data_IF_914166705148
#
_entry.id   IF_914166705148
#
_cell.length_a   1.000
_cell.length_b   1.000
_cell.length_c   1.000
_cell.angle_alpha   90.00
_cell.angle_beta   90.00
_cell.angle_gamma   90.00
#
_symmetry.space_group_name_H-M   'P 1'
#
loop_
_entity.id
_entity.type
_entity.pdbx_description
1 polymer ?
#
# COMPACT_ATOMS: atom_id res chain seq x y z
N UNK A 1 8.11 -7.27 0.93
CA UNK A 1 7.70 -6.05 0.11
C UNK A 1 8.54 -4.91 -0.48
N UNK A 2 8.79 -4.54 0.72
CA UNK A 2 9.73 -2.95 0.54
C UNK A 2 11.14 -3.17 -0.14
N UNK A 3 11.60 -4.33 -0.22
CA UNK A 3 12.77 -4.88 -0.36
C UNK A 3 12.89 -4.25 -2.48
N UNK A 4 11.88 -4.74 -2.92
CA UNK A 4 11.84 -4.45 -4.43
C UNK A 4 11.74 -2.57 -4.47
N UNK A 5 11.82 -2.01 -3.31
CA UNK A 5 11.40 -0.34 -3.57
C UNK A 5 12.82 0.01 -4.62
N UNK A 6 12.66 0.86 -5.77
CA UNK A 6 13.55 1.37 -6.77
C UNK A 6 13.35 2.98 -6.42
N UNK A 7 14.21 3.62 -7.11
CA UNK A 7 14.41 5.32 -6.51
C UNK A 7 12.86 5.83 -7.30
N UNK A 8 12.61 5.45 -8.06
CA UNK A 8 11.67 6.03 -8.57
C UNK A 8 10.39 6.10 -8.04
N UNK A 9 10.03 4.93 -6.86
CA UNK A 9 9.20 4.27 -6.57
C UNK A 9 8.90 5.29 -5.11
N UNK A 10 10.12 5.12 -5.22
CA UNK A 10 10.12 6.78 -3.57
C UNK A 10 10.20 7.86 -4.06
N UNK A 11 10.05 8.47 -5.19
CA UNK A 11 9.96 10.13 -5.90
C UNK A 11 8.57 9.76 -5.76
N UNK A 12 8.09 8.79 -6.53
CA UNK A 12 6.37 8.26 -6.77
C UNK A 12 5.70 8.92 -5.36
N UNK A 13 6.03 7.80 -4.14
CA UNK A 13 5.76 8.08 -2.82
C UNK A 13 5.74 9.65 -2.51
N UNK A 14 7.33 9.88 -2.57
CA UNK A 14 7.10 11.35 -1.82
C UNK A 14 6.19 12.20 -2.31
N UNK A 15 6.06 12.12 -3.87
CA UNK A 15 5.04 13.14 -4.59
C UNK A 15 3.43 13.08 -4.18
N UNK A 16 3.18 11.42 -3.99
CA UNK A 16 1.97 11.44 -3.35
C UNK A 16 1.34 11.73 -1.70
N UNK A 17 2.82 11.45 -0.91
CA UNK A 17 2.76 12.01 0.52
C UNK A 17 2.40 13.34 0.12
N UNK A 18 3.36 14.31 -0.79
CA UNK A 18 2.75 15.61 -0.75
C UNK A 18 1.79 15.96 -1.51
N UNK A 19 0.82 15.64 -2.29
CA UNK A 19 -0.48 15.75 -2.29
C UNK A 19 -1.56 15.47 -1.80
N UNK A 20 -1.34 14.20 -0.77
CA UNK A 20 -2.24 14.04 0.72
C UNK A 20 -1.75 15.18 1.64
N UNK A 21 -0.64 15.18 2.15
CA UNK A 21 -0.59 16.12 3.30
C UNK A 21 -0.23 17.39 3.54
N UNK A 22 0.28 17.45 1.81
CA UNK A 22 0.82 19.08 1.12
C UNK A 22 1.90 19.79 2.35
N UNK A 23 2.15 21.14 2.63
CA UNK A 23 2.56 21.38 3.46
C UNK A 23 2.30 20.92 5.38
N UNK A 24 1.22 20.47 5.17
CA UNK A 24 1.11 19.55 6.81
C UNK A 24 2.65 18.29 7.08
N UNK A 25 3.00 18.18 6.03
CA UNK A 25 3.75 16.85 5.58
C UNK A 25 4.74 16.57 6.67
N UNK A 26 6.05 17.85 7.09
CA UNK A 26 6.79 18.32 8.10
C UNK A 26 6.54 18.10 9.82
N UNK A 27 5.27 18.45 9.41
CA UNK A 27 4.13 18.32 11.20
C UNK A 27 3.98 16.61 11.30
N UNK A 28 3.17 16.28 10.67
CA UNK A 28 3.08 14.73 11.05
C UNK A 28 3.86 14.27 10.59
N UNK A 29 5.37 14.59 9.78
CA UNK A 29 6.65 13.53 10.59
C UNK A 29 6.94 14.23 12.00
N UNK A 30 6.82 15.03 12.34
CA UNK A 30 7.61 15.72 14.05
C UNK A 30 6.02 15.51 14.82
N UNK A 31 5.06 14.97 14.53
CA UNK A 31 4.02 14.41 15.75
C UNK A 31 4.51 13.10 15.44
N UNK A 32 4.60 12.07 14.56
CA UNK A 32 4.70 10.94 14.70
C UNK A 32 6.23 10.18 15.11
N UNK A 33 6.74 11.86 15.31
CA UNK A 33 8.73 10.99 15.64
C UNK A 33 8.84 11.52 17.81
N UNK A 34 7.84 12.62 17.90
CA UNK A 34 7.04 12.70 19.27
C UNK A 34 6.43 11.46 19.60
N UNK A 35 5.35 10.94 18.90
CA UNK A 35 4.59 10.02 19.55
C UNK A 35 5.52 8.66 19.46
N UNK A 36 6.76 8.50 18.48
CA UNK A 36 7.40 6.80 18.70
C UNK A 36 8.64 7.05 19.74
N UNK A 37 9.16 8.71 20.13
CA UNK A 37 9.84 8.83 21.06
C UNK A 37 9.48 9.06 22.45
N UNK A 38 7.86 8.90 22.86
CA UNK A 38 7.61 8.71 23.45
C UNK A 38 6.72 7.39 23.96
N UNK A 39 6.60 6.47 23.01
CA UNK A 39 6.91 5.18 22.73
C UNK A 39 7.47 4.36 23.63
N UNK A 40 9.20 4.75 23.08
CA UNK A 40 10.54 4.41 23.15
C UNK A 40 10.32 4.40 24.64
N UNK A 41 10.32 5.87 25.26
CA UNK A 41 11.11 6.10 26.89
C UNK A 41 9.75 5.23 27.73
N UNK A 42 8.71 5.18 27.27
CA UNK A 42 7.37 3.84 27.82
C UNK A 42 7.84 2.93 28.15
N UNK A 43 8.25 2.71 26.66
CA UNK A 43 8.72 1.19 27.46
C UNK A 43 9.77 0.43 27.89
N UNK A 44 10.70 1.76 27.78
CA UNK A 44 11.86 1.36 28.84
C UNK A 44 11.61 1.55 30.33
N UNK A 45 10.80 2.98 30.01
CA UNK A 45 10.15 2.84 32.01
C UNK A 45 9.44 1.53 32.16
N UNK A 46 9.00 1.09 31.79
CA UNK A 46 8.13 -0.02 32.04
C UNK A 46 8.48 -1.33 31.73
N UNK A 47 9.92 -1.77 31.00
CA UNK A 47 10.82 -2.56 31.11
C UNK A 47 11.95 -2.11 33.12
N UNK A 48 11.75 -0.79 33.01
CA UNK A 48 12.85 -0.97 34.02
C UNK A 48 12.20 -0.90 35.34
N UNK A 49 10.33 -0.76 35.80
CA UNK A 49 9.60 -1.45 36.45
C UNK A 49 9.75 -2.24 36.68
N UNK A 50 9.58 -3.58 35.72
CA UNK A 50 9.01 -4.78 35.97
C UNK A 50 10.21 -5.42 36.60
N UNK A 51 11.24 -4.90 35.79
CA UNK A 51 12.90 -5.85 36.22
C UNK A 51 12.89 -5.60 37.50
N UNK A 52 12.85 -4.13 37.95
CA UNK A 52 12.78 -3.75 39.67
C UNK A 52 12.34 -4.13 40.50
N UNK A 53 10.97 -4.96 39.76
CA UNK A 53 9.82 -5.85 40.95
C UNK A 53 9.98 -7.08 41.10
N UNK A 54 10.56 -7.83 39.84
CA UNK A 54 10.75 -9.24 39.59
C UNK A 54 11.95 -9.84 39.81
N UNK A 55 13.06 -8.70 40.09
CA UNK A 55 14.58 -9.11 40.61
C UNK A 55 15.11 -10.40 39.40
N UNK A 56 14.57 -10.00 38.00
CA UNK A 56 15.05 -10.82 36.94
C UNK A 56 15.47 -9.72 35.55
N UNK A 57 16.47 -9.65 35.08
CA UNK A 57 17.74 -9.07 34.82
C UNK A 57 16.75 -9.43 32.94
N UNK A 58 15.51 -8.84 32.58
CA UNK A 58 14.79 -8.82 31.56
C UNK A 58 16.10 -8.02 30.76
N UNK A 59 17.07 -8.43 30.27
CA UNK A 59 17.83 -7.56 29.27
C UNK A 59 17.22 -6.92 27.94
N UNK A 60 17.08 -5.47 27.78
CA UNK A 60 16.49 -5.56 26.66
C UNK A 60 17.22 -5.32 25.21
N UNK A 61 18.05 -6.51 24.99
CA UNK A 61 18.93 -6.52 23.87
C UNK A 61 18.50 -7.93 23.70
N UNK A 62 17.70 -9.02 24.31
CA UNK A 62 17.02 -10.10 23.53
C UNK A 62 15.69 -10.22 23.27
N UNK A 63 15.10 -8.75 22.86
CA UNK A 63 13.56 -8.29 22.35
C UNK A 63 13.63 -7.96 20.71
N UNK A 64 14.05 -8.84 19.59
CA UNK A 64 13.98 -9.32 18.63
C UNK A 64 12.78 -9.88 18.60
N UNK A 65 11.20 -9.67 18.14
CA UNK A 65 10.03 -9.57 17.91
C UNK A 65 10.20 -11.38 18.12
N UNK A 66 11.05 -11.64 17.04
CA UNK A 66 11.00 -12.80 16.69
C UNK A 66 11.69 -13.92 17.95
N UNK A 67 12.53 -13.60 19.11
CA UNK A 67 12.90 -14.21 20.32
C UNK A 67 12.53 -13.91 21.55
N UNK A 68 11.35 -12.71 21.45
CA UNK A 68 10.19 -12.75 22.88
C UNK A 68 9.30 -13.58 22.48
N UNK A 69 8.72 -14.39 20.92
CA UNK A 69 7.86 -14.81 20.82
C UNK A 69 8.32 -16.11 20.81
N UNK A 70 9.90 -16.49 20.49
CA UNK A 70 10.76 -17.39 21.24
C UNK A 70 10.73 -18.09 22.79
N UNK A 71 10.85 -17.09 23.29
CA UNK A 71 11.07 -17.42 24.63
C UNK A 71 9.28 -17.20 25.57
N UNK A 72 8.32 -16.48 25.13
CA UNK A 72 7.58 -16.63 25.87
C UNK A 72 6.30 -16.96 25.06
N UNK A 73 5.91 -17.71 24.32
CA UNK A 73 4.88 -17.93 23.45
C UNK A 73 5.32 -19.45 22.98
N UNK A 74 6.52 -19.79 23.39
CA UNK A 74 6.83 -21.11 22.75
C UNK A 74 7.84 -21.96 23.77
N UNK A 75 6.49 -21.58 24.83
CA UNK A 75 6.64 -23.20 25.48
C UNK A 75 6.34 -24.56 24.50
N UNK A 76 6.84 -25.69 24.75
CA UNK A 76 7.00 -26.12 23.46
C UNK A 76 5.70 -27.08 23.12
N UNK A 77 4.55 -27.25 23.81
CA UNK A 77 3.44 -27.82 24.16
C UNK A 77 2.58 -26.83 22.69
N UNK A 78 2.90 -25.68 22.97
CA UNK A 78 1.15 -24.47 21.75
C UNK A 78 1.85 -24.64 20.40
N UNK A 79 3.50 -24.98 20.24
CA UNK A 79 3.88 -24.20 18.89
C UNK A 79 3.10 -25.43 17.52
N UNK A 80 2.58 -26.45 17.66
CA UNK A 80 1.85 -27.15 17.32
C UNK A 80 0.54 -26.96 16.61
N UNK A 81 -0.26 -26.42 18.16
CA UNK A 81 -1.64 -25.89 17.96
C UNK A 81 -2.12 -24.30 17.24
N UNK A 82 -0.92 -23.63 17.27
CA UNK A 82 -1.04 -22.18 16.61
C UNK A 82 -0.35 -22.19 15.14
N UNK A 83 1.12 -23.13 14.98
CA UNK A 83 1.31 -23.07 13.44
C UNK A 83 0.66 -23.27 12.35
N UNK A 84 -0.34 -24.40 12.80
CA UNK A 84 -0.98 -24.66 11.65
C UNK A 84 -1.93 -23.79 11.23
N UNK A 85 -3.32 -23.28 12.24
CA UNK A 85 -3.90 -21.94 11.43
C UNK A 85 -3.31 -21.40 11.25
N UNK A 86 -2.33 -20.55 11.76
CA UNK A 86 -1.22 -19.62 11.13
C UNK A 86 -1.23 -19.52 9.49
N UNK A 87 -0.11 -20.83 9.55
CA UNK A 87 0.37 -21.17 8.24
C UNK A 87 -1.01 -21.29 7.26
N UNK A 88 -2.34 -22.03 7.84
CA UNK A 88 -3.23 -21.86 6.58
C UNK A 88 -3.78 -20.73 6.27
N UNK A 89 -3.95 -19.61 7.18
CA UNK A 89 -3.80 -18.05 7.22
C UNK A 89 -2.76 -17.28 5.86
N UNK A 90 -1.75 -17.83 6.38
CA UNK A 90 -0.73 -17.19 5.28
C UNK A 90 -1.28 -17.51 3.95
N UNK A 91 -1.23 -19.08 4.26
CA UNK A 91 -1.41 -19.38 2.81
C UNK A 91 -2.80 -18.76 1.75
N UNK A 92 -3.56 -18.70 2.82
CA UNK A 92 -5.10 -17.82 2.23
C UNK A 92 -4.82 -16.77 1.65
N UNK A 93 -4.25 -15.76 1.81
CA UNK A 93 -3.58 -14.45 2.28
C UNK A 93 -2.69 -14.45 1.00
N UNK A 94 -1.55 -15.30 0.83
CA UNK A 94 -0.75 -15.91 -0.43
C UNK A 94 -1.64 -16.21 -1.49
N UNK A 95 -2.94 -16.62 -1.52
CA UNK A 95 -3.14 -17.18 -2.44
C UNK A 95 -3.95 -16.51 -3.26
N UNK A 96 -4.87 -15.53 -2.60
CA UNK A 96 -5.75 -14.08 -2.83
C UNK A 96 -4.99 -13.17 -3.55
N UNK A 97 -3.82 -12.66 -2.85
CA UNK A 97 -2.76 -11.91 -3.47
C UNK A 97 -2.46 -12.38 -4.76
N UNK A 98 -2.01 -13.73 -5.21
CA UNK A 98 -1.44 -14.10 -6.24
C UNK A 98 -2.37 -14.09 -7.46
N UNK A 99 -3.94 -14.78 -7.22
CA UNK A 99 -4.99 -14.16 -7.64
C UNK A 99 -5.47 -13.03 -8.21
N UNK A 100 -5.26 -12.11 -7.23
CA UNK A 100 -5.77 -10.23 -7.00
C UNK A 100 -4.33 -10.19 -8.60
N UNK A 101 -3.25 -10.54 -7.88
CA UNK A 101 -2.14 -9.99 -9.04
C UNK A 101 -2.15 -10.74 -10.63
N UNK A 102 -2.63 -11.77 -10.89
CA UNK A 102 -2.88 -12.23 -11.90
C UNK A 102 -4.34 -11.73 -12.99
N UNK A 103 -5.20 -10.92 -12.04
CA UNK A 103 -6.77 -10.28 -12.65
C UNK A 103 -5.73 -9.15 -12.79
N UNK A 104 -5.03 -8.26 -12.48
CA UNK A 104 -4.62 -6.58 -12.58
C UNK A 104 -3.60 -7.20 -13.86
N UNK A 105 -3.10 -8.22 -13.72
CA UNK A 105 -1.95 -8.10 -15.12
C UNK A 105 -3.09 -8.90 -16.15
N UNK A 106 -3.87 -9.29 -16.47
CA UNK A 106 -4.63 -9.74 -17.12
C UNK A 106 -5.94 -8.69 -17.74
N UNK A 107 -6.26 -7.52 -16.94
CA UNK A 107 -6.66 -5.87 -17.29
C UNK A 107 -5.84 -4.91 -17.63
N UNK A 108 -4.17 -5.24 -16.95
CA UNK A 108 -3.28 -4.17 -17.52
C UNK A 108 -3.06 -4.95 -18.75
N UNK A 109 -2.88 -5.80 -19.23
CA UNK A 109 -2.60 -6.42 -20.87
C UNK A 109 -3.88 -6.06 -21.59
N UNK A 110 -5.08 -6.10 -20.94
CA UNK A 110 -5.86 -5.78 -21.91
C UNK A 110 -6.28 -4.54 -22.41
N UNK A 111 -5.66 -3.88 -21.06
CA UNK A 111 -5.56 -2.37 -21.15
C UNK A 111 -4.90 -1.71 -22.71
N UNK A 112 -3.57 -2.44 -22.16
CA UNK A 112 -2.49 -2.31 -23.03
C UNK A 112 -2.79 -2.70 -24.39
N UNK A 113 -3.61 -4.11 -24.88
CA UNK A 113 -4.13 -3.95 -26.40
C UNK A 113 -4.87 -3.52 -26.70
N UNK A 114 -5.80 -2.20 -26.07
CA UNK A 114 -6.89 -1.57 -26.15
C UNK A 114 -6.27 -0.06 -26.41
N UNK A 115 -4.85 0.30 -26.27
CA UNK A 115 -4.06 1.39 -26.49
C UNK A 115 -3.61 1.28 -27.82
N UNK A 116 -3.77 -0.44 -27.97
CA UNK A 116 -2.90 -0.09 -29.54
C UNK A 116 -4.08 -0.47 -30.40
N UNK A 117 -5.27 -0.72 -30.17
CA UNK A 117 -6.07 -1.12 -31.22
C UNK A 117 -6.98 0.27 -31.30
N UNK A 118 -6.41 1.75 -31.21
CA UNK A 118 -7.80 2.65 -31.57
C UNK A 118 -6.33 3.08 -33.10
N UNK A 119 -7.44 2.38 -34.28
CA UNK A 119 -6.70 2.65 -35.44
C UNK A 119 -7.88 1.85 -36.50
N UNK A 120 -9.13 2.18 -37.16
CA UNK A 120 -9.53 1.89 -38.08
C UNK A 120 -9.44 3.27 -38.91
N UNK A 121 -8.68 3.34 -39.92
CA UNK A 121 -8.49 4.15 -40.77
C UNK A 121 -9.61 3.70 -41.89
N UNK A 122 -10.62 4.86 -41.90
CA UNK A 122 -11.32 5.04 -43.13
C UNK A 122 -10.88 5.98 -44.36
N UNK A 123 -11.47 6.16 -45.32
CA UNK A 123 -10.38 7.04 -46.92
C UNK A 123 -10.61 7.97 -46.59
N UNK A 124 -10.22 8.57 -47.60
CA UNK A 124 -9.62 10.13 -47.73
C UNK A 124 -10.69 10.51 -48.52
N UNK A 125 -12.56 10.93 -47.72
CA UNK A 125 -13.15 11.54 -48.78
C UNK A 125 -13.24 13.26 -48.83
N UNK A 126 -12.50 13.75 -50.12
CA UNK A 126 -12.36 15.22 -51.09
C UNK A 126 -13.62 16.13 -49.65
N UNK A 127 -13.43 17.38 -49.50
CA UNK A 127 -14.28 18.35 -48.85
C UNK A 127 -15.01 18.48 -49.91
N UNK A 128 -16.68 19.38 -49.71
CA UNK A 128 -17.11 20.61 -49.97
C UNK A 128 -17.32 21.57 -49.06
N UNK A 129 -17.06 22.87 -49.17
CA UNK A 129 -17.66 23.78 -48.71
C UNK A 129 -18.96 24.22 -48.20
N UNK A 130 -18.73 25.04 -47.11
CA UNK A 130 -19.42 25.84 -46.51
C UNK A 130 -20.90 26.20 -47.21
N UNK A 131 -22.08 26.40 -46.24
CA UNK A 131 -23.48 26.98 -46.25
C UNK A 131 -23.03 28.21 -46.29
N UNK A 132 -24.35 28.45 -46.87
CA UNK A 132 -24.49 30.48 -46.47
C UNK A 132 -25.88 29.86 -46.07
N UNK A 133 -26.52 31.17 -45.36
CA UNK A 133 -27.00 31.39 -44.37
C UNK A 133 -28.81 31.40 -45.26
N UNK A 134 -29.56 30.84 -44.99
CA UNK A 134 -30.78 31.36 -45.45
C UNK A 134 -31.94 30.98 -44.30
N UNK A 135 -32.38 31.81 -43.30
CA UNK A 135 -33.82 32.35 -43.05
C UNK A 135 -34.38 31.00 -42.40
N UNK A 136 -35.21 31.35 -41.05
CA UNK A 136 -36.29 30.56 -40.84
C UNK A 136 -37.66 30.78 -41.34
N UNK A 137 -38.00 30.21 -42.08
CA UNK A 137 -39.70 30.18 -41.95
C UNK A 137 -40.42 29.97 -40.88
N UNK A 138 -41.22 30.93 -40.30
CA UNK A 138 -42.09 31.10 -39.12
C UNK A 138 -43.76 31.68 -40.04
N UNK A 139 -43.94 30.05 -40.69
CA UNK A 139 -45.34 30.32 -41.37
C UNK A 139 -45.99 28.89 -41.49
N UNK A 140 -46.14 28.01 -41.03
CA UNK A 140 -46.62 26.64 -41.16
C UNK A 140 -47.71 26.33 -40.38
N UNK A 141 -49.01 26.52 -40.33
CA UNK A 141 -50.37 26.54 -39.59
C UNK A 141 -50.90 25.07 -39.75
#
# INVERSE_FOLDING_TARGET
MFENLNWTEIIALLLLALLIFGERLPKVIGDGLRMLRGLRAMAQNATSDLSRELGTDIQLQDLHPKAFIRKHLLSEEDEAAIRKPLQGLFDDVKSDLTGVKSDLEEVAAAADFKAHHTAPAAPPQKAPSTPPAASFDIDAT
#
